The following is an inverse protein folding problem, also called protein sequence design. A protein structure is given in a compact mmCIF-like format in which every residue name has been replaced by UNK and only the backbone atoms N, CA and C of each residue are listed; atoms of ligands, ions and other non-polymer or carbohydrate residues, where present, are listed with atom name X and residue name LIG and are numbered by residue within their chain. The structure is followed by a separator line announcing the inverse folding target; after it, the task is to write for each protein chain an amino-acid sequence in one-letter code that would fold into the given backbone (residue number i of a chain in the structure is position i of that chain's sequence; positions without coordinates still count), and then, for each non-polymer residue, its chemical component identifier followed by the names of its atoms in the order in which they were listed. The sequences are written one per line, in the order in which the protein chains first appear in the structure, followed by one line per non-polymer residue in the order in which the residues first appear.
data_IF_229135983577
#
_entry.id   IF_229135983577
#
_cell.length_a   1.000
_cell.length_b   1.000
_cell.length_c   1.000
_cell.angle_alpha   90.00
_cell.angle_beta   90.00
_cell.angle_gamma   90.00
#
_symmetry.space_group_name_H-M   'P 1'
#
loop_
_entity.id
_entity.type
_entity.pdbx_description
1 polymer ?
#
# COMPACT_ATOMS: atom_id res chain seq x y z
N UNK A 1 -2.44 14.42 -12.75
CA UNK A 1 -1.33 13.60 -12.45
C UNK A 1 -1.99 12.68 -10.98
N UNK A 2 -3.23 13.41 -9.96
CA UNK A 2 -3.65 12.20 -8.68
C UNK A 2 -4.81 11.73 -9.13
N UNK A 3 -5.51 12.05 -10.55
CA UNK A 3 -6.60 11.37 -10.65
C UNK A 3 -5.94 9.86 -11.25
N UNK A 4 -5.35 9.65 -11.85
CA UNK A 4 -4.09 8.77 -12.48
C UNK A 4 -3.84 7.86 -11.20
N UNK A 5 -3.20 8.16 -9.95
CA UNK A 5 -2.79 7.22 -9.05
C UNK A 5 -4.38 6.49 -8.51
N UNK A 6 -5.06 7.19 -8.11
CA UNK A 6 -6.79 6.99 -7.61
C UNK A 6 -7.36 5.90 -8.41
N UNK A 7 -7.36 6.22 -9.87
CA UNK A 7 -8.02 4.65 -10.32
C UNK A 7 -7.00 4.03 -10.77
N UNK A 8 -5.47 3.80 -10.48
CA UNK A 8 -4.23 2.89 -10.76
C UNK A 8 -4.66 1.63 -9.22
N UNK A 9 -5.38 3.26 -8.00
CA UNK A 9 -5.26 1.98 -6.89
C UNK A 9 -6.99 1.23 -6.83
N UNK A 10 -7.76 1.99 -7.19
CA UNK A 10 -8.87 0.98 -7.29
C UNK A 10 -8.90 0.05 -8.63
N UNK A 11 -8.16 -0.01 -9.68
CA UNK A 11 -7.48 -0.85 -10.94
C UNK A 11 -7.46 -2.04 -9.86
N UNK A 12 -5.81 -2.22 -9.08
CA UNK A 12 -5.26 -2.83 -8.51
C UNK A 12 -6.23 -3.80 -7.73
N UNK A 13 -6.98 -3.18 -7.10
CA UNK A 13 -7.72 -3.43 -5.54
C UNK A 13 -9.02 -4.06 -6.54
N UNK A 14 -9.44 -4.11 -7.48
CA UNK A 14 -11.05 -4.70 -8.29
C UNK A 14 -9.83 -5.79 -8.96
N UNK A 15 -8.79 -5.89 -9.17
CA UNK A 15 -8.15 -7.07 -9.68
C UNK A 15 -7.67 -8.60 -8.91
N UNK A 16 -7.12 -7.85 -8.01
CA UNK A 16 -7.09 -8.42 -7.10
C UNK A 16 -7.83 -9.19 -6.36
N UNK A 17 -9.01 -8.62 -5.77
CA UNK A 17 -10.41 -9.47 -5.82
C UNK A 17 -11.05 -10.07 -6.42
N UNK A 18 -11.00 -9.90 -7.65
CA UNK A 18 -11.39 -10.70 -8.57
C UNK A 18 -10.59 -12.31 -8.79
N UNK A 19 -9.05 -12.15 -8.81
CA UNK A 19 -8.22 -13.14 -8.59
C UNK A 19 -8.50 -13.82 -7.47
N UNK A 20 -8.44 -13.37 -6.49
CA UNK A 20 -8.94 -14.00 -4.83
C UNK A 20 -10.55 -14.90 -5.19
N UNK A 21 -11.31 -14.62 -5.70
CA UNK A 21 -12.84 -14.81 -5.87
C UNK A 21 -13.02 -16.20 -6.80
N UNK A 22 -11.63 -16.01 -8.23
CA UNK A 22 -11.90 -17.06 -9.81
C UNK A 22 -10.68 -17.63 -9.29
N UNK A 23 -9.68 -17.55 -8.77
CA UNK A 23 -8.23 -18.26 -8.76
C UNK A 23 -8.18 -19.22 -7.79
N UNK A 24 -8.77 -18.51 -6.25
CA UNK A 24 -8.78 -19.17 -5.24
C UNK A 24 -9.64 -19.89 -4.88
N UNK A 25 -11.07 -19.36 -5.31
CA UNK A 25 -12.66 -20.01 -5.11
C UNK A 25 -12.81 -19.54 -3.65
N UNK A 26 -12.28 -18.51 -3.14
CA UNK A 26 -12.86 -18.03 -1.83
C UNK A 26 -13.95 -17.04 -2.24
N UNK A 27 -14.97 -17.68 -1.33
CA UNK A 27 -16.60 -17.21 -1.06
C UNK A 27 -16.13 -15.61 -0.77
N UNK A 28 -17.26 -14.91 -1.79
CA UNK A 28 -16.91 -13.52 -2.53
C UNK A 28 -16.75 -12.30 -0.96
N UNK A 29 -17.80 -12.69 -0.26
CA UNK A 29 -17.85 -12.57 1.20
C UNK A 29 -16.67 -11.92 1.58
N UNK A 30 -15.71 -13.45 2.45
CA UNK A 30 -14.49 -13.23 2.37
C UNK A 30 -13.42 -12.77 2.13
N UNK A 31 -13.77 -12.61 0.36
CA UNK A 31 -12.64 -11.92 -0.47
C UNK A 31 -12.68 -10.51 -0.85
N UNK A 32 -14.17 -9.75 -0.71
CA UNK A 32 -14.52 -8.48 -0.15
C UNK A 32 -13.67 -8.22 1.09
N UNK A 33 -13.81 -8.98 2.40
CA UNK A 33 -13.34 -8.52 3.75
C UNK A 33 -11.86 -8.42 3.44
N UNK A 34 -10.86 -9.24 2.55
CA UNK A 34 -9.36 -9.13 2.57
C UNK A 34 -9.29 -8.19 1.68
N UNK A 35 -10.02 -7.72 0.62
CA UNK A 35 -9.97 -6.10 0.44
C UNK A 35 -9.85 -5.00 0.49
N UNK A 36 -11.02 -4.93 1.66
CA UNK A 36 -11.75 -4.10 2.29
C UNK A 36 -10.28 -3.62 3.41
N UNK A 37 -9.56 -4.94 3.93
CA UNK A 37 -8.40 -5.07 4.82
C UNK A 37 -7.08 -4.42 4.45
N UNK A 38 -6.76 -4.88 2.58
CA UNK A 38 -5.70 -4.25 2.28
C UNK A 38 -6.01 -2.80 2.16
N UNK A 39 -7.21 -2.59 1.62
CA UNK A 39 -7.60 -0.55 1.27
C UNK A 39 -7.25 -0.21 2.93
N UNK A 40 -7.97 -0.72 3.84
CA UNK A 40 -7.34 0.00 5.28
C UNK A 40 -6.34 -0.42 5.69
N UNK A 41 -5.05 -0.77 5.70
CA UNK A 41 -3.96 -1.25 5.48
C UNK A 41 -3.39 0.17 4.51
N UNK A 42 -3.55 0.58 3.49
CA UNK A 42 -2.88 1.42 2.15
C UNK A 42 -3.58 2.44 3.07
N UNK A 43 -4.34 2.91 3.69
CA UNK A 43 -4.38 4.66 4.21
C UNK A 43 -3.66 4.50 5.50
N UNK A 44 -3.67 3.12 6.36
CA UNK A 44 -2.78 3.30 7.57
C UNK A 44 -1.40 3.59 7.10
N UNK A 45 -0.65 2.33 6.07
CA UNK A 45 0.92 2.78 5.74
C UNK A 45 1.05 3.84 5.71
N UNK A 46 1.19 5.24 5.19
CA UNK A 46 1.38 6.58 5.41
C UNK A 46 1.35 7.20 6.47
N UNK A 47 0.80 6.59 7.63
CA UNK A 47 0.63 7.27 8.95
C UNK A 47 1.70 6.77 9.98
N UNK A 48 2.13 5.07 9.48
CA UNK A 48 2.76 4.21 9.86
C UNK A 48 4.32 4.39 9.81
N UNK A 49 4.47 5.07 8.28
CA UNK A 49 5.48 5.64 7.55
C UNK A 49 5.73 6.94 8.26
N UNK A 50 5.17 7.68 8.28
CA UNK A 50 5.36 8.94 9.21
C UNK A 50 5.96 8.67 10.24
N UNK A 51 5.33 8.11 11.18
CA UNK A 51 5.38 7.89 12.62
C UNK A 51 7.01 7.12 13.00
N UNK A 52 7.36 6.40 12.09
CA UNK A 52 8.67 5.41 11.71
C UNK A 52 9.83 6.67 11.57
N UNK A 53 9.76 7.47 10.72
CA UNK A 53 10.39 8.82 9.82
C UNK A 53 10.58 9.90 10.64
N UNK A 54 9.45 9.87 11.78
CA UNK A 54 10.10 11.06 12.82
C UNK A 54 10.71 10.51 14.09
N UNK A 55 10.20 9.12 14.36
CA UNK A 55 10.61 8.36 15.90
C UNK A 55 12.15 7.85 15.26
N UNK A 56 12.33 7.84 14.12
CA UNK A 56 13.83 6.89 13.83
C UNK A 56 14.53 7.68 13.21
N UNK A 57 14.41 8.56 12.31
CA UNK A 57 15.48 9.37 10.88
C UNK A 57 15.09 11.13 11.36
N UNK A 58 14.44 11.32 11.77
CA UNK A 58 14.78 13.07 12.23
C UNK A 58 15.35 13.81 10.80
N UNK A 59 14.95 13.93 9.84
CA UNK A 59 15.72 14.04 8.77
C UNK A 59 16.70 13.63 7.90
N UNK A 60 17.60 13.17 9.10
CA UNK A 60 18.95 13.32 8.25
C UNK A 60 19.24 11.73 8.46
N UNK A 61 18.62 10.62 8.34
CA UNK A 61 18.80 9.38 8.65
C UNK A 61 18.03 9.01 7.19
N UNK A 62 16.75 9.63 6.83
CA UNK A 62 15.70 9.18 6.11
C UNK A 62 16.99 9.78 4.39
N UNK A 63 17.24 11.54 4.66
CA UNK A 63 18.60 11.29 3.48
C UNK A 63 19.59 10.83 3.17
N UNK A 64 19.82 10.00 4.45
CA UNK A 64 21.44 9.01 4.33
C UNK A 64 20.92 7.91 3.37
N UNK A 65 19.76 7.05 3.89
CA UNK A 65 19.65 6.32 3.68
C UNK A 65 19.06 6.11 1.78
N UNK A 66 18.65 6.87 1.74
CA UNK A 66 17.59 7.46 0.02
C UNK A 66 18.83 8.05 -0.55
N UNK A 67 19.82 8.58 -0.79
CA UNK A 67 21.48 8.63 -1.36
C UNK A 67 22.14 7.20 -1.17
N UNK A 68 22.35 6.43 -0.34
CA UNK A 68 22.88 5.31 -0.33
C UNK A 68 22.02 4.04 -1.70
N UNK A 69 20.55 4.56 -1.27
CA UNK A 69 20.18 3.70 -2.41
C UNK A 69 20.16 4.33 -3.94
N UNK A 70 20.38 5.66 -4.10
CA UNK A 70 20.38 6.14 -5.51
C UNK A 70 22.11 6.31 -5.60
N UNK A 71 22.66 5.71 -4.69
CA UNK A 71 23.94 5.84 -5.67
C UNK A 71 24.52 4.58 -5.68
N UNK A 72 23.96 3.50 -5.18
CA UNK A 72 24.08 1.66 -5.66
C UNK A 72 22.76 1.77 -6.93
#
# INVERSE_FOLDING_TARGET
SSLASTVASYGVTINLLQFLVRRFNISNIRASQITNTINSVMCLSPVAGAVLCDAYLGCFLTISVFTFISFL
#
